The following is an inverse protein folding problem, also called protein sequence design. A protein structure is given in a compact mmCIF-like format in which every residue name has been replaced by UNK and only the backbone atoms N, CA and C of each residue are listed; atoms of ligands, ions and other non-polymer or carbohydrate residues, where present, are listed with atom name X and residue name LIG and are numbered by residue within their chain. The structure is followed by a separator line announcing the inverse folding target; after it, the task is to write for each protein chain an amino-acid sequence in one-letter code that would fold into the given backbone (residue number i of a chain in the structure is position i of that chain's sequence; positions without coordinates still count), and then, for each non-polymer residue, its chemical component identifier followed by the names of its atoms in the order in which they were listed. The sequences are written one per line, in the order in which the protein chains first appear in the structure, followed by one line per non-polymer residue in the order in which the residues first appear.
data_IF_973130222797
#
_entry.id   IF_973130222797
#
_cell.length_a   1.000
_cell.length_b   1.000
_cell.length_c   1.000
_cell.angle_alpha   90.00
_cell.angle_beta   90.00
_cell.angle_gamma   90.00
#
_symmetry.space_group_name_H-M   'P 1'
#
loop_
_entity.id
_entity.type
_entity.pdbx_description
1 polymer ?
#
# COMPACT_ATOMS: atom_id res chain seq x y z
N UNK A 1 61.49 -44.39 -18.68
CA UNK A 1 61.30 -43.47 -18.34
C UNK A 1 60.87 -42.48 -19.35
N UNK A 2 59.51 -42.85 -19.44
CA UNK A 2 58.98 -42.16 -20.77
C UNK A 2 58.35 -40.60 -20.51
N UNK A 3 58.47 -39.74 -21.49
CA UNK A 3 57.96 -38.85 -21.74
C UNK A 3 56.64 -38.36 -21.43
N UNK A 4 55.48 -39.06 -20.44
CA UNK A 4 54.24 -39.21 -20.18
C UNK A 4 53.57 -38.24 -18.73
N UNK A 5 54.29 -37.64 -17.77
CA UNK A 5 54.05 -37.22 -16.45
C UNK A 5 54.26 -35.70 -16.29
N UNK A 6 53.97 -35.06 -17.65
CA UNK A 6 54.24 -33.37 -17.27
C UNK A 6 53.06 -32.76 -18.28
N UNK A 7 51.60 -33.32 -18.33
CA UNK A 7 50.42 -32.66 -18.83
C UNK A 7 49.48 -32.63 -17.86
N UNK A 8 49.66 -33.00 -16.73
CA UNK A 8 48.61 -33.03 -15.90
C UNK A 8 48.92 -32.00 -14.73
N UNK A 9 48.56 -30.80 -14.90
CA UNK A 9 48.52 -29.66 -13.97
C UNK A 9 48.20 -28.44 -14.63
N UNK A 10 47.28 -28.02 -14.39
CA UNK A 10 46.52 -27.00 -14.50
C UNK A 10 45.42 -26.33 -15.18
N UNK A 11 44.36 -27.30 -15.01
CA UNK A 11 42.64 -26.86 -15.18
C UNK A 11 42.27 -26.58 -14.54
N UNK A 12 42.68 -24.79 -13.82
CA UNK A 12 41.75 -24.52 -12.65
C UNK A 12 40.56 -23.28 -13.30
N UNK A 13 39.29 -24.66 -13.24
CA UNK A 13 37.87 -24.03 -13.57
C UNK A 13 37.71 -22.99 -12.50
N UNK A 14 37.74 -21.89 -13.49
CA UNK A 14 37.16 -20.68 -12.67
C UNK A 14 35.54 -20.93 -12.91
N UNK A 15 34.45 -21.21 -11.78
CA UNK A 15 33.46 -21.16 -11.85
C UNK A 15 32.98 -20.04 -11.61
N UNK A 16 32.99 -19.23 -12.53
CA UNK A 16 32.00 -17.72 -12.67
C UNK A 16 30.82 -18.06 -12.13
N UNK A 17 30.24 -18.41 -10.97
CA UNK A 17 29.11 -18.01 -10.61
C UNK A 17 28.00 -17.01 -11.60
N UNK A 18 27.16 -16.87 -11.98
CA UNK A 18 26.48 -16.00 -12.40
C UNK A 18 26.10 -15.60 -11.13
N UNK A 19 26.23 -13.84 -11.35
CA UNK A 19 25.76 -12.96 -10.39
C UNK A 19 24.48 -12.36 -11.25
N UNK A 20 23.32 -13.03 -10.60
CA UNK A 20 22.03 -12.74 -10.57
C UNK A 20 21.93 -11.21 -10.42
N UNK A 21 22.58 -10.62 -11.25
CA UNK A 21 21.89 -8.98 -11.26
C UNK A 21 20.34 -8.57 -11.29
N UNK A 22 19.75 -9.04 -10.53
CA UNK A 22 18.64 -8.32 -10.21
C UNK A 22 18.56 -6.83 -10.85
N UNK A 23 17.43 -7.06 -12.16
CA UNK A 23 17.80 -5.44 -12.28
C UNK A 23 16.26 -4.76 -11.54
N UNK A 24 16.68 -3.33 -10.64
CA UNK A 24 15.93 -2.84 -9.91
C UNK A 24 15.34 -1.93 -11.53
N UNK A 25 14.38 -2.20 -12.02
CA UNK A 25 13.77 -1.78 -13.08
C UNK A 25 13.11 -0.09 -12.84
N UNK A 26 12.42 -0.72 -11.51
CA UNK A 26 11.43 0.21 -10.92
C UNK A 26 12.32 1.78 -10.19
N UNK A 27 13.14 1.28 -9.76
CA UNK A 27 14.17 2.78 -9.12
C UNK A 27 14.40 3.44 -9.96
N UNK A 28 14.91 3.08 -11.14
CA UNK A 28 15.54 3.84 -12.50
C UNK A 28 14.02 4.81 -12.86
N UNK A 29 12.67 4.32 -13.17
CA UNK A 29 11.61 4.78 -13.57
C UNK A 29 11.33 6.30 -12.57
N UNK A 30 11.21 6.40 -11.19
CA UNK A 30 11.17 7.13 -10.52
C UNK A 30 12.49 8.54 -10.56
N UNK A 31 13.32 7.89 -10.31
CA UNK A 31 14.63 8.79 -11.06
C UNK A 31 14.69 9.21 -12.43
N UNK A 32 14.01 9.12 -13.09
CA UNK A 32 13.51 9.30 -14.44
C UNK A 32 13.17 10.32 -14.59
N UNK A 33 11.89 10.09 -13.62
CA UNK A 33 10.96 11.33 -14.05
C UNK A 33 11.39 12.64 -13.24
N UNK A 34 11.88 12.30 -12.30
CA UNK A 34 12.37 13.44 -11.36
C UNK A 34 13.23 14.56 -11.59
N UNK A 35 13.83 14.21 -12.58
CA UNK A 35 14.98 14.81 -13.80
C UNK A 35 14.15 16.02 -14.49
N UNK A 36 12.28 15.82 -14.74
CA UNK A 36 11.75 17.11 -15.44
C UNK A 36 10.41 17.24 -14.40
N UNK A 37 10.07 16.28 -13.37
CA UNK A 37 9.18 16.52 -13.08
C UNK A 37 9.26 16.37 -11.36
N UNK A 38 8.66 17.97 -10.62
CA UNK A 38 8.79 17.75 -9.29
C UNK A 38 8.18 17.25 -8.68
N UNK A 39 6.65 16.17 -8.63
CA UNK A 39 6.42 15.29 -8.24
C UNK A 39 7.32 13.74 -8.24
N UNK A 40 8.20 13.91 -8.99
CA UNK A 40 9.27 12.37 -9.45
C UNK A 40 9.99 12.15 -7.46
N UNK A 41 10.14 14.02 -7.37
CA UNK A 41 10.91 14.13 -5.89
C UNK A 41 10.19 13.66 -4.62
N UNK A 42 8.80 14.16 -4.79
CA UNK A 42 7.98 13.92 -3.48
C UNK A 42 6.93 12.50 -3.41
N UNK A 43 6.50 11.95 -4.54
CA UNK A 43 5.83 10.76 -4.91
C UNK A 43 6.74 9.58 -4.07
N UNK A 44 7.73 9.21 -4.51
CA UNK A 44 8.65 8.08 -3.74
C UNK A 44 8.88 8.33 -1.96
N UNK A 45 8.21 9.49 -1.59
CA UNK A 45 8.50 9.33 -0.19
C UNK A 45 7.10 9.13 0.42
N UNK A 46 6.38 8.70 -0.35
CA UNK A 46 4.61 8.62 0.13
C UNK A 46 4.39 7.56 0.92
N UNK A 47 3.65 7.04 1.39
CA UNK A 47 2.97 5.65 2.09
C UNK A 47 2.74 4.62 0.81
N UNK A 48 1.77 5.76 -0.42
CA UNK A 48 1.63 4.70 -1.02
C UNK A 48 2.94 4.31 -1.89
N UNK A 49 4.41 5.03 -2.21
CA UNK A 49 4.78 4.25 -2.80
C UNK A 49 6.24 2.97 -2.42
N UNK A 50 5.33 2.93 -0.59
CA UNK A 50 6.33 1.97 0.17
C UNK A 50 5.15 1.24 0.77
N UNK A 51 3.70 1.18 -0.23
CA UNK A 51 2.69 -0.05 0.04
C UNK A 51 3.06 -1.29 0.57
N UNK A 52 4.21 -1.71 -0.83
CA UNK A 52 4.81 -3.17 -0.67
C UNK A 52 6.22 -2.86 -0.48
N UNK A 53 6.88 -3.26 0.42
CA UNK A 53 8.76 -3.23 0.30
C UNK A 53 9.01 -4.73 0.43
N UNK A 54 10.50 -4.85 -0.10
CA UNK A 54 11.22 -6.07 -0.70
C UNK A 54 11.51 -6.19 1.11
N UNK A 55 12.09 -7.37 1.29
CA UNK A 55 12.41 -7.50 2.43
C UNK A 55 13.83 -6.99 3.08
N UNK A 56 14.92 -6.91 1.98
CA UNK A 56 15.97 -6.08 2.01
C UNK A 56 15.69 -5.11 2.47
N UNK A 57 14.78 -4.25 2.23
CA UNK A 57 14.10 -2.56 2.07
C UNK A 57 13.30 -2.36 3.26
N UNK A 58 13.24 -3.50 3.48
CA UNK A 58 11.45 -3.21 4.55
C UNK A 58 12.09 -2.59 6.21
N UNK A 59 11.99 -0.97 5.79
CA UNK A 59 12.74 -0.51 6.86
C UNK A 59 12.52 -0.99 8.54
N UNK A 60 11.09 -1.55 9.04
CA UNK A 60 10.52 -1.89 9.82
C UNK A 60 11.76 -3.16 10.53
N UNK A 61 11.70 -4.22 9.77
CA UNK A 61 12.87 -5.19 9.70
C UNK A 61 14.23 -4.29 9.78
N UNK A 62 14.54 -3.72 9.52
CA UNK A 62 16.25 -3.19 9.67
C UNK A 62 16.40 -2.50 10.58
N UNK A 63 15.37 -1.83 11.46
CA UNK A 63 15.23 -0.80 12.45
C UNK A 63 14.93 -1.90 13.46
N UNK A 64 14.18 -2.95 13.44
CA UNK A 64 13.98 -3.84 14.68
C UNK A 64 14.55 -4.88 13.98
N UNK A 65 15.54 -5.68 14.52
CA UNK A 65 16.20 -6.99 13.44
C UNK A 65 15.78 -7.95 14.50
N UNK A 66 15.08 -7.80 15.60
CA UNK A 66 14.84 -9.02 16.45
C UNK A 66 13.26 -8.40 16.77
N UNK A 67 11.88 -8.95 16.72
CA UNK A 67 10.65 -8.37 16.94
C UNK A 67 10.27 -9.90 17.65
N UNK A 68 9.42 -9.55 18.59
CA UNK A 68 8.82 -10.95 19.97
C UNK A 68 7.22 -10.72 20.02
N UNK A 69 6.41 -12.04 20.35
CA UNK A 69 5.57 -11.31 20.79
C UNK A 69 4.80 -13.04 21.20
N UNK A 70 3.87 -13.02 21.99
CA UNK A 70 2.80 -14.44 22.21
C UNK A 70 1.68 -13.95 21.96
N UNK A 71 0.81 -14.98 21.51
CA UNK A 71 -0.68 -14.74 21.11
C UNK A 71 -1.02 -16.55 21.91
N UNK A 72 -1.62 -16.61 22.94
CA UNK A 72 -1.99 -17.83 23.26
C UNK A 72 -1.42 -18.40 23.49
N UNK A 73 -1.11 -19.86 22.97
CA UNK A 73 -0.02 -20.93 23.83
C UNK A 73 1.35 -20.63 22.64
N UNK A 74 1.49 -19.62 21.64
CA UNK A 74 2.11 -19.63 20.42
C UNK A 74 3.07 -18.26 20.71
N UNK A 75 4.30 -18.53 20.77
CA UNK A 75 5.49 -17.45 20.57
C UNK A 75 6.09 -17.20 19.16
N UNK A 76 6.08 -16.30 18.87
CA UNK A 76 6.46 -15.30 17.84
C UNK A 76 7.84 -14.79 17.87
N UNK A 77 8.39 -15.05 16.68
CA UNK A 77 9.77 -14.21 16.41
C UNK A 77 10.24 -13.79 15.08
N UNK A 78 10.40 -12.72 14.43
CA UNK A 78 10.91 -11.91 13.46
C UNK A 78 12.31 -12.01 14.02
N UNK A 79 13.08 -12.60 12.99
CA UNK A 79 14.37 -12.31 13.31
C UNK A 79 15.60 -11.83 12.00
N UNK A 80 16.35 -10.22 11.76
CA UNK A 80 16.78 -10.08 10.53
C UNK A 80 18.29 -10.74 10.43
N UNK A 81 19.01 -11.20 9.30
CA UNK A 81 19.88 -12.17 9.10
C UNK A 81 20.91 -11.23 8.00
N UNK A 82 21.31 -10.15 8.50
CA UNK A 82 22.12 -9.93 6.97
C UNK A 82 20.96 -8.79 6.27
N UNK A 83 20.44 -9.32 4.88
CA UNK A 83 19.43 -8.81 4.21
C UNK A 83 18.20 -9.57 4.28
N UNK A 84 18.04 -10.98 4.92
CA UNK A 84 16.86 -11.97 5.11
C UNK A 84 16.07 -11.64 6.57
N UNK A 85 15.19 -11.87 6.27
CA UNK A 85 14.13 -12.19 7.92
C UNK A 85 13.52 -12.87 7.96
N UNK A 86 13.39 -13.92 8.90
CA UNK A 86 12.43 -15.08 8.80
C UNK A 86 11.78 -14.88 10.05
N UNK A 87 10.39 -15.33 9.76
CA UNK A 87 9.48 -15.44 11.06
C UNK A 87 9.32 -16.77 11.00
N UNK A 88 9.40 -16.81 12.26
CA UNK A 88 9.25 -18.38 13.26
C UNK A 88 8.17 -17.80 14.22
N UNK A 89 7.68 -19.42 14.60
CA UNK A 89 6.41 -19.58 15.54
C UNK A 89 6.78 -20.78 16.37
N UNK A 90 6.13 -20.75 17.66
CA UNK A 90 6.56 -22.18 18.46
C UNK A 90 5.42 -22.43 19.33
N UNK A 91 5.00 -23.68 19.55
CA UNK A 91 4.32 -23.99 20.34
C UNK A 91 4.70 -24.29 21.84
N UNK A 92 5.89 -24.60 21.68
CA UNK A 92 6.89 -25.25 22.98
C UNK A 92 6.85 -26.50 22.66
N UNK A 93 6.95 -26.87 21.47
CA UNK A 93 6.84 -28.72 21.12
C UNK A 93 7.62 -28.95 19.88
N UNK A 94 6.73 -28.07 18.69
CA UNK A 94 7.45 -28.04 16.99
C UNK A 94 8.02 -26.15 17.33
N UNK A 95 8.42 -26.19 16.12
CA UNK A 95 8.50 -24.60 15.50
C UNK A 95 8.71 -25.17 14.05
N UNK A 96 7.78 -24.00 13.31
CA UNK A 96 7.88 -23.54 12.03
C UNK A 96 8.50 -22.28 11.78
N UNK A 97 9.26 -22.25 10.93
CA UNK A 97 10.03 -21.41 10.16
C UNK A 97 9.75 -21.00 8.92
N UNK A 98 9.43 -19.73 8.39
CA UNK A 98 9.09 -19.08 7.12
C UNK A 98 10.00 -17.89 6.52
N UNK A 99 10.92 -17.54 5.56
CA UNK A 99 11.21 -16.56 5.19
C UNK A 99 10.04 -15.31 4.80
N UNK A 100 10.22 -14.70 5.48
CA UNK A 100 9.36 -13.24 4.99
C UNK A 100 10.34 -12.64 3.34
N UNK A 101 9.23 -12.50 2.61
CA UNK A 101 9.56 -12.36 1.43
C UNK A 101 9.13 -10.65 0.70
N UNK A 102 8.32 -10.12 1.38
CA UNK A 102 7.76 -8.44 1.24
C UNK A 102 7.04 -8.24 2.67
N UNK A 103 7.28 -6.79 2.82
CA UNK A 103 6.09 -6.27 3.84
C UNK A 103 5.23 -5.65 3.61
N UNK A 104 4.04 -5.54 3.45
CA UNK A 104 3.24 -4.98 3.14
C UNK A 104 2.21 -4.07 4.30
N UNK A 105 2.09 -2.86 3.72
CA UNK A 105 1.75 -1.52 4.38
C UNK A 105 2.88 -0.63 4.76
N UNK A 106 2.39 0.81 4.97
CA UNK A 106 2.87 1.93 4.82
C UNK A 106 3.75 1.90 6.72
N UNK A 107 5.17 1.46 6.66
CA UNK A 107 5.74 1.01 7.51
C UNK A 107 5.26 2.28 8.96
N UNK A 108 5.56 3.62 8.51
CA UNK A 108 5.68 4.31 9.14
C UNK A 108 3.96 4.86 9.70
N UNK A 109 3.25 4.42 8.74
CA UNK A 109 2.06 4.99 9.31
C UNK A 109 1.18 4.28 10.28
N UNK A 110 0.74 2.96 9.96
CA UNK A 110 -0.16 2.45 10.55
C UNK A 110 0.13 0.96 11.16
N UNK A 111 0.62 0.32 10.37
CA UNK A 111 1.13 -1.39 10.24
C UNK A 111 2.28 -1.84 9.55
N UNK A 112 2.64 -2.52 9.72
CA UNK A 112 2.88 -3.88 8.66
C UNK A 112 2.76 -5.31 8.82
N UNK A 113 2.21 -6.01 7.41
CA UNK A 113 2.11 -7.19 7.47
C UNK A 113 2.76 -7.61 6.31
N UNK A 114 3.62 -9.23 6.79
CA UNK A 114 4.13 -9.57 6.07
C UNK A 114 3.84 -10.96 5.34
N UNK A 115 4.27 -11.09 4.12
CA UNK A 115 4.04 -12.21 3.00
C UNK A 115 5.55 -13.14 3.30
N UNK A 116 4.58 -13.90 3.52
CA UNK A 116 6.22 -15.52 3.50
C UNK A 116 6.11 -16.04 2.60
N UNK A 117 6.72 -17.03 1.99
CA UNK A 117 6.90 -18.00 0.76
C UNK A 117 7.82 -19.07 1.77
N UNK A 118 6.39 -20.18 1.73
CA UNK A 118 7.28 -21.78 1.10
C UNK A 118 6.39 -22.44 0.31
N UNK A 119 7.24 -23.17 -0.05
CA UNK A 119 6.53 -24.20 -1.17
C UNK A 119 6.50 -23.49 -2.60
N UNK A 120 6.74 -21.94 -2.73
CA UNK A 120 6.01 -21.17 -4.18
C UNK A 120 4.62 -20.93 -3.94
N UNK A 121 4.03 -20.97 -2.13
CA UNK A 121 3.25 -20.56 -1.82
C UNK A 121 3.03 -19.54 -1.19
N UNK A 122 2.23 -18.04 -1.30
CA UNK A 122 2.09 -16.91 -0.36
C UNK A 122 1.43 -17.28 1.12
N UNK A 123 1.91 -16.86 2.17
CA UNK A 123 0.88 -16.83 3.48
C UNK A 123 1.29 -15.55 3.65
N UNK A 124 -0.04 -15.14 4.10
CA UNK A 124 -0.17 -13.75 5.34
C UNK A 124 0.49 -14.17 6.95
N UNK A 125 1.07 -13.68 7.47
CA UNK A 125 1.92 -13.92 8.62
C UNK A 125 0.65 -13.72 9.56
N UNK A 126 0.62 -14.27 10.92
CA UNK A 126 -0.55 -13.98 12.05
C UNK A 126 0.09 -13.13 12.79
N UNK A 127 0.98 -12.33 12.45
CA UNK A 127 1.45 -11.20 13.38
C UNK A 127 2.09 -10.19 12.80
N UNK A 128 1.45 -8.96 12.44
CA UNK A 128 1.87 -7.46 11.94
C UNK A 128 2.34 -6.39 13.10
N UNK A 129 3.37 -6.01 12.36
CA UNK A 129 4.61 -5.18 12.91
C UNK A 129 2.94 -4.01 13.10
N UNK A 130 2.90 -3.04 14.57
CA UNK A 130 2.06 -1.85 14.65
C UNK A 130 3.15 -0.41 15.32
N UNK A 131 3.04 0.16 15.12
CA UNK A 131 3.04 1.36 14.83
C UNK A 131 2.99 2.18 16.61
N UNK A 132 1.29 1.84 17.09
CA UNK A 132 0.95 2.32 18.23
C UNK A 132 1.40 1.75 19.41
N UNK A 133 2.11 0.38 18.87
CA UNK A 133 2.94 -0.11 20.82
C UNK A 133 4.48 -0.75 20.41
N UNK A 134 4.41 -0.07 19.09
CA UNK A 134 6.11 -0.42 18.43
C UNK A 134 6.64 -1.91 18.44
N UNK A 135 5.37 -2.76 18.38
CA UNK A 135 6.09 -4.39 18.15
C UNK A 135 4.80 -5.20 17.41
N UNK A 136 4.48 -6.86 18.10
CA UNK A 136 3.83 -7.75 16.63
C UNK A 136 2.55 -7.72 17.56
N UNK A 137 1.44 -7.62 16.92
CA UNK A 137 0.12 -7.96 17.35
C UNK A 137 -0.47 -8.63 15.97
N UNK A 138 -1.65 -9.26 16.72
CA UNK A 138 -2.30 -10.11 15.77
C UNK A 138 -2.94 -9.20 14.02
N UNK A 139 -2.31 -9.68 13.28
CA UNK A 139 -2.71 -9.02 11.86
C UNK A 139 -4.10 -9.13 12.20
N UNK A 140 -4.78 -7.96 11.36
CA UNK A 140 -5.93 -7.56 10.80
C UNK A 140 -6.88 -8.94 10.03
N UNK A 141 -7.96 -9.05 10.86
CA UNK A 141 -8.85 -9.58 10.10
C UNK A 141 -8.08 -11.26 10.98
N UNK A 142 -7.26 -11.71 11.04
CA UNK A 142 -6.40 -12.78 11.83
C UNK A 142 -7.23 -12.83 13.63
N UNK A 143 -7.81 -12.02 14.00
CA UNK A 143 -7.84 -12.04 15.35
C UNK A 143 -9.14 -12.54 15.82
N UNK A 144 -10.27 -12.93 14.69
CA UNK A 144 -11.65 -13.79 14.90
C UNK A 144 -11.35 -15.24 15.22
N UNK A 145 -9.76 -15.59 14.69
CA UNK A 145 -9.41 -17.29 14.37
C UNK A 145 -8.59 -17.32 15.04
N UNK A 146 -8.85 -18.82 16.34
CA UNK A 146 -7.92 -19.65 16.72
C UNK A 146 -6.97 -20.24 16.06
N UNK A 147 -5.93 -20.43 16.23
CA UNK A 147 -5.16 -21.71 14.70
C UNK A 147 -5.59 -23.19 15.54
N UNK A 148 -5.72 -23.70 14.58
CA UNK A 148 -5.91 -24.81 14.87
C UNK A 148 -4.43 -25.92 15.46
N UNK A 149 -3.49 -25.73 14.82
CA UNK A 149 -2.14 -25.50 14.37
C UNK A 149 -1.15 -24.82 14.51
N UNK A 150 0.08 -25.29 14.38
CA UNK A 150 1.18 -24.56 14.31
C UNK A 150 1.33 -24.21 12.90
N UNK A 151 0.72 -24.48 12.07
CA UNK A 151 1.07 -24.07 10.76
C UNK A 151 0.24 -22.85 10.55
N UNK A 152 -1.32 -23.19 11.11
CA UNK A 152 -2.46 -22.26 10.81
C UNK A 152 -1.91 -20.54 11.67
N UNK A 153 -1.06 -21.05 12.91
CA UNK A 153 -0.15 -19.80 13.72
C UNK A 153 0.98 -19.21 12.90
N UNK A 154 1.56 -19.88 12.06
CA UNK A 154 2.79 -19.04 11.24
C UNK A 154 2.10 -18.49 9.97
N UNK A 155 1.10 -18.89 9.46
CA UNK A 155 0.21 -18.08 8.72
C UNK A 155 -0.88 -18.37 7.91
N UNK A 156 -1.16 -17.92 7.51
CA UNK A 156 -2.44 -18.06 6.44
C UNK A 156 -2.64 -18.54 5.11
N UNK A 157 -2.75 -19.58 4.30
CA UNK A 157 -2.49 -19.48 2.79
C UNK A 157 -3.27 -18.38 2.01
N UNK A 158 -2.70 -17.78 1.42
CA UNK A 158 -3.55 -16.61 0.63
C UNK A 158 -3.55 -17.40 -0.83
N UNK A 159 -4.81 -16.90 -1.01
CA UNK A 159 -5.72 -18.06 -2.17
C UNK A 159 -4.91 -16.98 -3.41
N UNK A 160 -4.94 -17.61 -5.00
CA UNK A 160 -4.63 -16.85 -6.54
C UNK A 160 -5.20 -15.42 -6.49
N UNK A 161 -6.66 -15.28 -6.41
CA UNK A 161 -6.86 -14.11 -6.49
C UNK A 161 -6.38 -12.99 -5.48
N UNK A 162 -6.80 -13.91 -4.08
CA UNK A 162 -6.03 -12.74 -3.35
C UNK A 162 -4.81 -12.69 -3.48
N UNK A 163 -3.88 -13.26 -3.87
CA UNK A 163 -2.56 -12.67 -4.10
C UNK A 163 -2.47 -11.71 -5.39
N UNK A 164 -3.37 -12.38 -6.82
CA UNK A 164 -3.44 -10.97 -7.76
C UNK A 164 -4.01 -9.61 -7.05
N UNK A 165 -5.08 -9.61 -5.94
CA UNK A 165 -5.17 -7.93 -5.72
C UNK A 165 -4.54 -7.44 -4.75
N UNK A 166 -3.47 -8.21 -3.79
CA UNK A 166 -2.54 -7.80 -2.72
C UNK A 166 -1.48 -7.52 -4.03
N UNK A 167 -1.21 -8.07 -4.49
CA UNK A 167 0.18 -7.22 -5.48
C UNK A 167 -0.60 -6.52 -6.37
N UNK A 168 -1.39 -6.65 -6.58
CA UNK A 168 -2.12 -5.92 -8.22
C UNK A 168 -2.66 -4.16 -7.60
N UNK A 169 -2.46 -3.97 -5.77
CA UNK A 169 -2.93 -2.46 -5.15
C UNK A 169 -1.67 -2.11 -4.68
N UNK A 170 -0.48 -3.11 -4.24
CA UNK A 170 0.78 -2.81 -3.63
C UNK A 170 1.52 -2.74 -4.20
N UNK A 171 1.75 -2.83 -5.50
CA UNK A 171 2.94 -2.86 -6.36
C UNK A 171 2.58 -2.76 -7.70
N UNK A 172 3.88 -2.27 -8.34
CA UNK A 172 3.66 -1.43 -9.90
C UNK A 172 3.71 -2.78 -10.65
N UNK A 173 3.12 -2.83 -12.05
CA UNK A 173 3.71 -3.92 -12.98
C UNK A 173 3.60 -5.53 -12.15
N UNK A 174 2.94 -5.82 -11.47
CA UNK A 174 2.88 -6.88 -10.43
C UNK A 174 1.84 -7.98 -11.41
N UNK A 175 0.94 -7.37 -12.03
CA UNK A 175 -0.14 -8.36 -12.43
C UNK A 175 -0.25 -8.22 -13.78
N UNK A 176 -0.19 -9.16 -14.50
CA UNK A 176 -1.01 -9.13 -16.15
C UNK A 176 -1.74 -9.94 -16.63
N UNK A 177 -2.93 -9.36 -17.21
CA UNK A 177 -4.11 -10.77 -16.93
C UNK A 177 -4.48 -11.05 -15.53
N UNK A 178 -4.12 -12.25 -15.37
CA UNK A 178 -5.00 -13.26 -14.45
C UNK A 178 -3.96 -14.19 -14.03
N UNK A 179 -2.31 -12.97 -14.13
CA UNK A 179 -0.88 -13.80 -13.18
C UNK A 179 -0.18 -12.72 -12.57
N UNK A 180 0.54 -13.38 -11.73
CA UNK A 180 1.26 -12.76 -10.74
C UNK A 180 2.73 -12.83 -11.48
N UNK A 181 3.25 -11.35 -12.35
CA UNK A 181 4.88 -11.26 -12.82
C UNK A 181 5.54 -10.65 -11.76
N UNK A 182 5.92 -11.29 -11.15
CA UNK A 182 7.22 -10.88 -9.75
C UNK A 182 8.36 -10.56 -10.83
N UNK A 183 8.88 -11.09 -12.03
CA UNK A 183 10.30 -10.51 -12.53
C UNK A 183 9.92 -8.96 -13.04
N UNK A 184 8.36 -8.67 -13.27
CA UNK A 184 8.33 -7.10 -13.78
C UNK A 184 7.88 -6.40 -12.58
N UNK A 185 7.27 -6.76 -11.77
CA UNK A 185 7.34 -6.25 -10.10
C UNK A 185 8.13 -5.06 -10.32
N UNK A 186 7.62 -3.82 -9.50
CA UNK A 186 8.14 -2.74 -9.07
C UNK A 186 7.94 -2.89 -8.02
N UNK A 187 8.29 -2.80 -6.34
CA UNK A 187 7.68 -2.87 -4.97
C UNK A 187 6.65 -1.71 -5.18
N UNK A 188 6.14 -1.45 -4.04
CA UNK A 188 4.80 -0.50 -3.52
C UNK A 188 4.34 0.52 -5.21
N UNK A 189 3.11 1.80 -5.10
CA UNK A 189 2.64 2.06 -6.43
C UNK A 189 3.47 3.36 -6.31
N UNK A 190 4.34 3.23 -7.86
CA UNK A 190 5.24 3.83 -8.64
C UNK A 190 4.42 4.85 -9.71
N UNK A 191 5.27 6.07 -10.48
CA UNK A 191 4.20 6.88 -11.03
C UNK A 191 3.59 6.06 -12.53
N UNK A 192 4.27 5.16 -12.76
CA UNK A 192 3.43 4.30 -13.81
C UNK A 192 2.28 3.38 -13.62
N UNK A 193 2.25 3.14 -12.32
CA UNK A 193 0.74 2.44 -11.70
C UNK A 193 -0.40 3.84 -12.01
N UNK A 194 -0.12 4.76 -12.38
CA UNK A 194 -0.82 5.79 -12.35
C UNK A 194 -0.90 6.15 -13.59
N UNK A 195 -0.21 6.45 -13.98
CA UNK A 195 0.33 7.62 -15.33
C UNK A 195 0.73 6.28 -16.23
N UNK A 196 -0.21 5.87 -17.54
CA UNK A 196 -0.04 4.91 -18.60
C UNK A 196 0.81 5.74 -19.50
N UNK A 197 1.33 4.46 -20.40
CA UNK A 197 2.40 5.08 -21.24
C UNK A 197 3.89 5.78 -20.98
N UNK A 198 3.98 5.73 -19.73
CA UNK A 198 5.28 6.78 -19.56
C UNK A 198 6.28 6.19 -19.75
N UNK A 199 6.67 4.69 -20.02
CA UNK A 199 7.86 4.55 -20.93
C UNK A 199 7.93 4.87 -22.57
N UNK A 200 7.08 5.43 -23.40
CA UNK A 200 6.99 6.19 -24.37
C UNK A 200 7.80 7.40 -24.30
N UNK A 201 6.55 8.03 -23.17
CA UNK A 201 7.36 9.31 -23.09
C UNK A 201 8.69 9.86 -22.79
N UNK A 202 9.12 8.95 -21.92
CA UNK A 202 10.72 8.88 -21.58
C UNK A 202 11.54 8.60 -22.41
N UNK A 203 11.21 7.77 -23.41
CA UNK A 203 11.66 7.10 -24.80
C UNK A 203 12.12 8.74 -25.60
N UNK A 204 10.43 9.59 -25.88
CA UNK A 204 10.38 10.81 -27.05
C UNK A 204 11.24 11.70 -26.12
N UNK A 205 11.08 11.77 -24.96
CA UNK A 205 11.80 12.59 -24.47
C UNK A 205 13.52 12.79 -24.81
N UNK A 206 13.70 11.58 -24.19
CA UNK A 206 15.06 11.02 -24.47
C UNK A 206 16.28 11.43 -26.30
N UNK A 207 14.98 11.30 -27.04
CA UNK A 207 15.16 11.81 -28.48
C UNK A 207 15.44 13.08 -28.99
N UNK A 208 14.79 14.15 -27.39
CA UNK A 208 14.85 15.48 -27.96
C UNK A 208 13.96 15.71 -28.93
N UNK A 209 12.91 15.37 -29.36
CA UNK A 209 11.95 15.56 -30.49
C UNK A 209 11.08 17.33 -29.80
N UNK A 210 11.68 17.85 -29.53
CA UNK A 210 10.91 19.34 -29.13
C UNK A 210 9.44 19.84 -28.27
N UNK A 211 8.67 18.97 -28.92
CA UNK A 211 7.20 19.01 -27.47
C UNK A 211 7.17 17.56 -27.27
N UNK A 212 6.75 17.51 -26.31
CA UNK A 212 6.33 16.25 -25.37
C UNK A 212 4.39 15.73 -26.06
N UNK A 213 4.82 15.08 -27.11
CA UNK A 213 3.78 14.43 -27.75
C UNK A 213 3.19 13.88 -26.25
N UNK A 214 2.50 14.65 -25.61
CA UNK A 214 1.27 13.65 -24.24
C UNK A 214 0.92 12.44 -25.07
N UNK A 215 1.35 11.49 -24.34
CA UNK A 215 1.58 10.00 -24.58
C UNK A 215 0.10 9.40 -24.95
N UNK A 216 -0.66 9.28 -25.96
CA UNK A 216 -2.19 8.84 -25.94
C UNK A 216 -2.50 7.72 -24.66
N UNK A 217 -2.71 8.26 -23.91
CA UNK A 217 -3.60 7.53 -22.63
C UNK A 217 -2.52 8.21 -21.04
N UNK A 218 -1.74 9.04 -21.30
CA UNK A 218 -1.59 9.80 -19.66
C UNK A 218 -2.74 11.03 -19.82
N UNK A 219 -3.98 10.22 -19.27
CA UNK A 219 -5.40 10.99 -18.73
C UNK A 219 -4.84 12.15 -18.08
N UNK A 220 -4.87 13.08 -17.68
CA UNK A 220 -5.37 14.25 -17.21
C UNK A 220 -6.17 13.84 -16.22
N UNK A 221 -5.71 13.49 -14.87
CA UNK A 221 -6.55 13.11 -14.04
C UNK A 221 -7.30 13.82 -13.69
N UNK A 222 -7.27 15.68 -14.02
CA UNK A 222 -7.99 16.60 -13.14
C UNK A 222 -9.20 16.73 -13.97
N UNK A 223 -9.03 16.37 -15.50
CA UNK A 223 -10.21 16.68 -16.31
C UNK A 223 -11.41 15.57 -16.06
N UNK A 224 -11.30 14.24 -14.61
CA UNK A 224 -12.21 13.43 -14.18
C UNK A 224 -13.30 13.67 -13.47
N UNK A 225 -14.71 13.45 -13.65
CA UNK A 225 -15.30 13.66 -12.70
C UNK A 225 -15.33 13.04 -11.17
N UNK A 226 -15.96 14.14 -10.66
CA UNK A 226 -15.69 13.19 -9.19
C UNK A 226 -16.05 11.31 -9.06
N UNK A 227 -17.09 10.96 -9.71
CA UNK A 227 -17.52 9.49 -10.19
C UNK A 227 -16.13 8.90 -10.59
N UNK A 228 -15.61 8.95 -11.76
CA UNK A 228 -14.44 9.38 -12.85
C UNK A 228 -13.09 9.16 -11.73
N UNK A 229 -12.84 10.01 -10.97
CA UNK A 229 -11.42 9.97 -10.04
C UNK A 229 -12.35 9.01 -8.87
N UNK A 230 -13.38 8.88 -8.63
CA UNK A 230 -13.64 7.88 -7.27
C UNK A 230 -13.47 6.16 -7.77
N UNK A 231 -13.71 6.11 -8.92
CA UNK A 231 -13.28 4.85 -9.45
C UNK A 231 -12.22 4.52 -9.62
N UNK A 232 -11.45 5.65 -10.32
CA UNK A 232 -9.64 5.63 -10.80
C UNK A 232 -8.99 5.14 -9.22
N UNK A 233 -9.06 5.74 -8.29
CA UNK A 233 -8.64 5.60 -6.98
C UNK A 233 -8.82 3.99 -6.11
N UNK A 234 -10.53 4.38 -6.19
CA UNK A 234 -11.17 2.97 -5.76
C UNK A 234 -10.61 1.54 -6.15
N UNK A 235 -9.97 1.49 -7.19
CA UNK A 235 -9.22 0.16 -8.45
C UNK A 235 -8.42 -0.48 -7.01
N UNK A 236 -8.01 0.36 -5.55
CA UNK A 236 -6.58 -0.01 -5.15
C UNK A 236 -7.75 0.42 -3.40
N UNK A 237 -8.26 1.22 -3.42
CA UNK A 237 -9.05 2.07 -2.68
C UNK A 237 -10.60 1.84 -1.94
N UNK A 238 -11.00 0.85 -3.25
CA UNK A 238 -12.58 -0.06 -3.18
C UNK A 238 -13.54 0.99 -3.95
N UNK A 239 -13.78 0.69 -4.29
CA UNK A 239 -14.75 1.68 -5.11
C UNK A 239 -16.64 1.46 -4.27
N UNK A 240 -17.33 2.06 -4.33
CA UNK A 240 -18.61 2.07 -3.77
C UNK A 240 -19.58 0.79 -4.49
N UNK A 241 -19.54 0.75 -5.76
CA UNK A 241 -20.23 -0.82 -6.25
C UNK A 241 -19.62 -2.03 -5.38
N UNK A 242 -18.12 -2.22 -5.63
CA UNK A 242 -17.89 -3.44 -4.50
C UNK A 242 -17.70 -3.42 -3.50
N UNK A 243 -18.35 -2.42 -2.76
CA UNK A 243 -18.34 -2.59 -1.51
C UNK A 243 -19.76 -2.95 -1.39
N UNK A 244 -20.60 -2.19 -2.28
CA UNK A 244 -22.66 -2.26 -2.41
C UNK A 244 -22.43 -3.86 -2.60
N UNK A 245 -21.46 -4.37 -3.68
CA UNK A 245 -21.65 -5.72 -3.95
C UNK A 245 -21.20 -7.09 -2.71
N UNK A 246 -20.51 -6.66 -1.61
CA UNK A 246 -21.05 -7.38 -0.26
C UNK A 246 -21.47 -7.51 0.48
N UNK A 247 -21.59 -8.12 0.97
CA UNK A 247 -22.53 -8.70 2.06
C UNK A 247 -22.04 -8.27 3.92
N UNK A 248 -20.69 -7.32 3.54
CA UNK A 248 -19.76 -6.79 4.44
C UNK A 248 -20.31 -4.97 4.79
N UNK A 249 -21.39 -4.71 5.59
CA UNK A 249 -21.59 -3.15 5.74
C UNK A 249 -21.08 -2.57 6.89
N UNK A 250 -20.28 -3.38 7.45
CA UNK A 250 -19.60 -3.38 8.88
C UNK A 250 -18.76 -2.10 9.25
N UNK A 251 -18.56 -2.04 10.13
CA UNK A 251 -17.18 -0.93 10.65
C UNK A 251 -15.87 -0.98 9.73
N UNK A 252 -15.73 -2.23 9.22
CA UNK A 252 -14.32 -2.41 8.60
C UNK A 252 -14.43 -2.28 6.91
N UNK A 253 -15.23 -1.16 6.76
CA UNK A 253 -15.87 -0.34 5.52
C UNK A 253 -15.29 0.99 5.63
N UNK A 254 -14.75 1.10 6.79
CA UNK A 254 -14.39 3.02 7.04
C UNK A 254 -13.14 3.18 6.70
N UNK A 255 -12.17 2.15 6.40
CA UNK A 255 -10.72 1.94 5.37
C UNK A 255 -11.11 1.98 3.86
N UNK A 256 -12.35 2.35 3.22
CA UNK A 256 -12.36 2.36 1.89
C UNK A 256 -13.15 3.67 1.30
N UNK A 257 -12.07 4.66 1.33
CA UNK A 257 -12.73 6.19 1.29
C UNK A 257 -14.03 6.48 -0.10
N UNK A 258 -13.26 5.84 -0.84
CA UNK A 258 -14.49 5.94 -2.25
C UNK A 258 -15.98 5.50 -1.76
N UNK A 259 -15.63 4.68 -1.24
CA UNK A 259 -17.41 4.51 -0.98
C UNK A 259 -17.62 4.98 0.27
N UNK A 260 -16.87 5.80 1.03
CA UNK A 260 -17.91 6.29 2.19
C UNK A 260 -17.56 7.87 1.49
N UNK A 261 -17.13 8.32 0.70
CA UNK A 261 -17.22 9.83 0.22
C UNK A 261 -18.90 9.51 -0.96
N UNK A 262 -19.07 8.37 -1.48
CA UNK A 262 -20.21 8.38 -2.29
C UNK A 262 -21.48 8.42 -1.46
N UNK A 263 -21.52 7.93 -0.40
CA UNK A 263 -22.29 8.16 0.62
C UNK A 263 -22.43 9.79 1.80
N UNK A 264 -21.54 10.68 0.69
CA UNK A 264 -22.10 12.44 1.87
C UNK A 264 -23.11 12.54 0.61
N UNK A 265 -23.11 14.26 1.73
CA UNK A 265 -24.68 14.52 1.45
C UNK A 265 -24.03 15.33 0.33
N UNK A 266 -22.66 15.96 0.27
CA UNK A 266 -22.06 17.09 -0.67
C UNK A 266 -21.68 16.04 -2.11
N UNK A 267 -21.26 14.74 -2.09
CA UNK A 267 -21.39 13.88 -3.19
C UNK A 267 -22.36 14.44 -4.32
N UNK A 268 -21.41 14.75 -5.48
CA UNK A 268 -22.10 14.19 -6.55
C UNK A 268 -21.64 13.98 -7.58
N UNK A 269 -21.92 12.92 -8.27
CA UNK A 269 -20.88 12.06 -9.35
C UNK A 269 -20.17 13.17 -10.23
N UNK A 270 -20.83 14.25 -11.30
CA UNK A 270 -20.35 15.03 -12.05
C UNK A 270 -19.76 16.32 -11.47
N UNK A 271 -20.03 16.42 -10.16
CA UNK A 271 -18.79 17.77 -9.81
C UNK A 271 -17.67 17.66 -9.11
N UNK A 272 -16.61 17.61 -9.56
CA UNK A 272 -15.08 17.62 -9.10
C UNK A 272 -14.39 18.00 -8.44
N UNK A 273 -15.40 18.86 -7.75
CA UNK A 273 -15.05 20.02 -6.53
C UNK A 273 -15.31 18.94 -4.99
N UNK A 274 -16.08 18.23 -5.72
CA UNK A 274 -16.12 17.01 -4.45
C UNK A 274 -15.20 15.41 -4.60
N UNK A 275 -14.21 15.52 -5.20
CA UNK A 275 -13.50 14.51 -5.19
C UNK A 275 -12.08 13.99 -4.54
N UNK A 276 -11.21 12.55 -4.86
CA UNK A 276 -10.45 12.74 -4.04
C UNK A 276 -9.03 13.70 -4.37
N UNK A 277 -9.03 14.49 -5.81
CA UNK A 277 -8.43 15.35 -5.97
C UNK A 277 -8.46 16.90 -5.80
N UNK A 278 -9.81 16.74 -4.88
CA UNK A 278 -9.82 18.08 -4.58
C UNK A 278 -9.49 18.38 -3.42
N UNK A 279 -9.34 17.37 -2.53
CA UNK A 279 -8.64 17.64 -1.10
C UNK A 279 -7.18 16.99 -1.13
N UNK A 280 -6.49 16.05 -2.09
CA UNK A 280 -5.62 15.00 -1.79
C UNK A 280 -4.73 15.29 -2.73
N UNK A 281 -3.25 15.87 -2.88
CA UNK A 281 -2.45 15.46 -4.30
C UNK A 281 -1.95 13.77 -3.49
N UNK A 282 -1.70 13.01 -5.11
CA UNK A 282 -1.49 11.70 -4.91
C UNK A 282 0.05 11.87 -4.67
N UNK A 283 0.70 13.27 -5.23
CA UNK A 283 2.32 13.00 -4.92
C UNK A 283 3.31 13.09 -3.93
N UNK A 284 2.06 13.60 -2.89
CA UNK A 284 2.42 13.88 -1.52
C UNK A 284 1.72 13.19 -0.72
N UNK A 285 2.14 13.05 1.36
CA UNK A 285 2.02 12.68 1.63
C UNK A 285 0.34 13.31 2.15
N UNK A 286 -0.73 12.25 2.82
CA UNK A 286 -1.40 13.16 3.19
C UNK A 286 -1.43 14.10 4.78
N UNK A 287 -2.03 15.14 4.64
CA UNK A 287 -1.56 15.60 6.04
C UNK A 287 -2.57 15.32 7.19
N UNK A 288 -2.04 14.87 8.22
CA UNK A 288 -2.61 14.50 9.60
C UNK A 288 -3.42 15.84 10.33
N UNK A 289 -2.99 17.58 9.90
CA UNK A 289 -3.70 18.27 10.51
C UNK A 289 -5.26 18.75 9.74
N UNK A 290 -6.41 18.73 10.60
CA UNK A 290 -7.28 19.08 9.89
C UNK A 290 -7.28 20.20 9.34
N UNK A 291 -6.95 21.23 10.19
CA UNK A 291 -6.90 23.08 9.73
C UNK A 291 -6.39 22.84 8.14
N UNK A 292 -5.20 21.83 7.41
CA UNK A 292 -5.01 21.97 6.26
C UNK A 292 -5.78 21.93 4.69
N UNK A 293 -7.18 21.11 5.50
CA UNK A 293 -8.41 20.80 5.04
C UNK A 293 -9.37 22.25 4.53
N UNK A 294 -9.58 22.73 5.53
CA UNK A 294 -10.13 24.30 5.78
C UNK A 294 -10.68 24.64 4.33
N UNK A 295 -9.29 25.24 4.15
CA UNK A 295 -9.63 26.03 2.74
C UNK A 295 -10.36 25.14 1.60
N UNK A 296 -10.57 23.91 1.90
CA UNK A 296 -11.25 23.32 0.90
C UNK A 296 -12.73 22.76 0.95
N UNK A 297 -13.23 23.00 2.54
CA UNK A 297 -14.23 23.06 2.35
C UNK A 297 -14.83 24.49 2.72
N UNK A 298 -13.98 25.86 2.94
CA UNK A 298 -14.45 26.65 2.99
C UNK A 298 -14.82 27.44 1.72
N UNK A 299 -14.25 26.52 0.27
CA UNK A 299 -14.49 27.29 -0.71
C UNK A 299 -15.97 26.77 -0.82
N UNK A 300 -16.44 26.22 -0.36
CA UNK A 300 -18.36 26.18 -0.78
C UNK A 300 -18.89 26.96 0.36
N UNK A 301 -18.26 26.44 1.80
CA UNK A 301 -19.16 26.71 2.97
C UNK A 301 -18.99 28.22 3.78
N UNK A 302 -17.31 28.92 3.00
CA UNK A 302 -17.12 30.38 3.61
C UNK A 302 -18.12 31.24 3.34
N UNK A 303 -19.09 30.99 2.26
CA UNK A 303 -20.28 32.08 2.10
C UNK A 303 -19.71 32.59 1.03
N UNK A 304 -19.18 32.57 -0.44
CA UNK A 304 -19.22 32.64 -1.21
C UNK A 304 -20.58 32.12 -2.63
N UNK A 305 -20.25 31.94 -3.78
CA UNK A 305 -21.14 31.84 -4.69
C UNK A 305 -21.74 30.50 -4.83
N UNK A 306 -21.54 29.63 -3.95
CA UNK A 306 -22.39 28.65 -3.53
C UNK A 306 -23.28 28.52 -2.73
N UNK A 307 -24.60 27.78 -2.55
CA UNK A 307 -25.34 27.94 -1.48
C UNK A 307 -25.23 27.17 -0.33
N UNK A 308 -24.47 26.61 -0.08
CA UNK A 308 -23.47 26.03 0.93
C UNK A 308 -24.06 26.98 1.85
N UNK A 309 -24.26 26.45 3.22
CA UNK A 309 -24.79 26.90 4.52
C UNK A 309 -23.34 26.97 5.20
N UNK A 310 -23.40 28.15 5.97
CA UNK A 310 -22.12 28.39 6.30
C UNK A 310 -21.82 27.38 7.74
N UNK A 311 -21.05 27.42 8.70
CA UNK A 311 -21.18 26.37 9.83
C UNK A 311 -21.66 27.58 10.82
N UNK A 312 -22.47 26.69 11.59
CA UNK A 312 -22.82 28.23 12.43
C UNK A 312 -22.11 27.53 13.82
N UNK A 313 -20.92 26.65 13.86
CA UNK A 313 -20.36 26.40 15.27
C UNK A 313 -18.64 26.96 14.97
N UNK A 314 -18.35 26.77 13.88
CA UNK A 314 -16.46 26.70 13.40
C UNK A 314 -16.62 27.43 12.47
N UNK A 315 -15.44 27.80 11.88
CA UNK A 315 -14.41 28.12 10.47
C UNK A 315 -13.17 27.55 10.20
N UNK A 316 -13.16 26.56 11.24
CA UNK A 316 -11.91 26.21 10.91
C UNK A 316 -12.02 24.33 11.55
N UNK A 317 -11.30 23.67 11.47
CA UNK A 317 -11.17 22.36 11.82
C UNK A 317 -12.45 21.52 11.82
N UNK A 318 -12.71 21.65 10.23
CA UNK A 318 -13.48 21.28 9.80
C UNK A 318 -14.34 19.61 10.04
N UNK A 319 -12.83 18.77 9.58
CA UNK A 319 -12.87 17.58 9.59
C UNK A 319 -12.79 16.67 10.72
N UNK A 320 -12.55 17.82 11.56
CA UNK A 320 -12.44 16.72 13.01
C UNK A 320 -14.30 16.39 13.66
N UNK A 321 -14.95 17.37 13.34
CA UNK A 321 -16.26 17.41 13.20
C UNK A 321 -16.75 16.21 12.05
N UNK A 322 -16.66 16.60 11.20
CA UNK A 322 -17.60 16.15 10.04
C UNK A 322 -16.83 14.78 9.30
N UNK A 323 -15.38 14.61 9.38
CA UNK A 323 -14.70 13.39 9.43
C UNK A 323 -14.59 12.66 10.42
N UNK A 324 -15.41 12.47 11.44
CA UNK A 324 -14.74 11.85 12.59
C UNK A 324 -13.58 10.66 12.14
N UNK A 325 -12.42 10.50 13.30
CA UNK A 325 -11.70 9.43 13.46
C UNK A 325 -12.47 8.24 14.29
N UNK A 326 -12.52 7.47 13.52
CA UNK A 326 -13.21 6.04 14.11
C UNK A 326 -12.30 5.23 14.10
N UNK A 327 -12.07 4.02 15.17
CA UNK A 327 -10.98 2.65 15.88
C UNK A 327 -11.47 2.05 14.98
N UNK A 328 -11.04 1.53 14.24
CA UNK A 328 -11.31 -0.30 13.71
C UNK A 328 -10.59 -1.02 14.56
N UNK A 329 -11.89 -2.24 15.16
CA UNK A 329 -11.31 -2.87 16.23
C UNK A 329 -9.90 -4.00 15.46
N UNK A 330 -9.00 -3.96 16.31
CA UNK A 330 -7.70 -4.57 15.99
C UNK A 330 -6.60 -3.99 14.65
N UNK A 331 -6.96 -2.98 14.41
CA UNK A 331 -6.08 -2.10 13.12
C UNK A 331 -5.31 -1.52 14.46
N UNK A 332 -5.12 -0.98 15.84
CA UNK A 332 -4.18 0.24 16.41
C UNK A 332 -4.22 1.49 15.56
N UNK A 333 -5.67 1.51 15.41
CA UNK A 333 -5.19 2.86 14.40
C UNK A 333 -6.92 3.41 14.26
N UNK A 334 -6.65 4.76 14.03
CA UNK A 334 -8.17 5.84 13.92
C UNK A 334 -8.28 6.15 12.58
N UNK A 335 -8.99 5.61 11.49
CA UNK A 335 -9.67 6.14 10.12
C UNK A 335 -10.45 7.68 10.42
N UNK A 336 -9.87 8.43 9.14
CA UNK A 336 -10.81 9.28 9.08
C UNK A 336 -12.48 9.07 8.27
N UNK A 337 -13.19 9.03 8.58
CA UNK A 337 -14.73 8.65 7.79
C UNK A 337 -14.90 9.48 7.01
N UNK A 338 -14.96 8.97 5.65
CA UNK A 338 -14.77 10.34 4.54
C UNK A 338 -16.24 10.21 3.75
N UNK A 339 -16.97 9.45 5.14
CA UNK A 339 -18.58 9.85 4.82
C UNK A 339 -19.05 11.52 5.67
N UNK A 340 -18.66 12.75 4.89
CA UNK A 340 -18.47 13.70 5.55
C UNK A 340 -20.36 14.06 5.53
N UNK A 341 -20.48 14.35 6.81
CA UNK A 341 -22.05 14.81 7.44
C UNK A 341 -22.00 15.51 8.64
N UNK A 342 -23.07 15.97 9.16
CA UNK A 342 -23.08 16.23 10.60
C UNK A 342 -23.55 15.26 11.67
N UNK A 343 -22.09 14.84 12.31
CA UNK A 343 -22.27 13.74 13.35
C UNK A 343 -23.32 14.16 14.61
N UNK A 344 -23.71 13.12 15.01
CA UNK A 344 -24.43 13.33 16.42
C UNK A 344 -23.61 12.60 17.49
N UNK A 345 -23.48 13.27 18.94
CA UNK A 345 -22.94 12.47 19.89
C UNK A 345 -23.96 11.11 20.27
N UNK A 346 -22.90 9.81 20.26
CA UNK A 346 -23.50 8.89 19.92
C UNK A 346 -24.19 8.35 19.48
N UNK A 347 -24.05 8.83 17.76
CA UNK A 347 -24.71 8.27 16.35
C UNK A 347 -24.08 6.95 16.24
N UNK A 348 -24.63 5.71 16.09
CA UNK A 348 -24.00 4.33 15.58
C UNK A 348 -23.34 4.76 14.23
N UNK A 349 -22.14 3.69 13.83
CA UNK A 349 -21.43 4.23 12.62
C UNK A 349 -22.16 3.81 11.29
N UNK A 350 -22.69 4.70 10.66
CA UNK A 350 -23.44 4.25 9.18
C UNK A 350 -23.01 3.68 8.97
N UNK A 351 -23.72 2.68 8.46
CA UNK A 351 -22.92 1.34 6.80
C UNK A 351 -23.44 2.14 6.29
#
# INVERSE_FOLDING_TARGET
MTLLDRVLSKLLLLFVAPACVWAQTGQESSTACAKCHAEGRTQPATHMAHALESVEQARILIDHPLLTATNGKYSYRIERKGDQSLYSVTDGTATVTMPIRWAMGASSALGQTYVLEKDGKFYESRMSWFREFNGLGPTLGGQATHPAGINEAAGRLISQDETLRCFGCHATDAVSGRQLSLDKMTPGVQCSHCHEGTEAHVAAMARGSGKPAVPAGLANLRDLSAEQTSNFCGRCHRTWVEILMQEDHSINNIRFQPYRLWGSKCYDPDDARISCLACHDPHTEASAQPADYDAKCQACHGGGKVDAKACPVSKSNCISCHMPKIELPGAHYKFSDHRIRIVKPNEPYPG
#
